data_IF_212372461135
#
_entry.id   IF_212372461135
#
_cell.length_a   1.000
_cell.length_b   1.000
_cell.length_c   1.000
_cell.angle_alpha   90.00
_cell.angle_beta   90.00
_cell.angle_gamma   90.00
#
_symmetry.space_group_name_H-M   'P 1'
#
loop_
_entity.id
_entity.type
_entity.pdbx_description
1 polymer ?
#
# COMPACT_ATOMS: atom_id res chain seq x y z
N UNK A 1 5.13 -2.29 3.52
CA UNK A 1 4.26 -1.15 3.61
C UNK A 1 3.92 -0.40 2.90
N UNK A 2 4.42 0.29 1.93
CA UNK A 2 4.10 0.59 0.57
C UNK A 2 3.35 0.19 -0.60
N UNK A 3 3.40 -0.89 -0.92
CA UNK A 3 2.17 -1.32 -1.67
C UNK A 3 1.32 -1.67 -0.84
N UNK A 4 1.07 -1.99 0.64
CA UNK A 4 -0.43 -1.96 1.57
C UNK A 4 -1.31 -0.81 1.81
N UNK A 5 -0.28 0.33 1.78
CA UNK A 5 -0.86 1.59 1.69
C UNK A 5 -1.37 1.91 0.19
N UNK A 6 -1.07 1.47 -0.98
CA UNK A 6 -1.88 1.67 -2.49
C UNK A 6 -2.58 0.97 -2.77
N UNK A 7 -3.16 -0.06 -2.34
CA UNK A 7 -3.86 -0.72 -2.66
C UNK A 7 -5.44 -0.82 -2.42
N UNK A 8 -5.46 -0.30 -1.30
CA UNK A 8 -6.63 0.65 -0.35
C UNK A 8 -6.98 1.73 -1.46
N UNK A 9 -7.11 1.74 -2.62
CA UNK A 9 -7.54 3.31 -2.99
C UNK A 9 -8.02 3.19 -3.95
N UNK A 10 -8.40 1.92 -5.05
CA UNK A 10 -8.43 1.89 -6.27
C UNK A 10 -9.38 1.00 -7.35
N UNK A 11 -10.30 1.67 -8.18
CA UNK A 11 -10.99 0.96 -9.31
C UNK A 11 -12.42 1.52 -9.87
N UNK A 12 -12.87 1.67 -11.30
CA UNK A 12 -14.02 2.13 -11.71
C UNK A 12 -14.50 1.46 -12.94
N UNK A 13 -15.51 1.04 -13.14
CA UNK A 13 -16.15 0.56 -13.86
C UNK A 13 -16.28 -1.12 -15.27
N UNK A 14 -16.94 -1.59 -15.61
CA UNK A 14 -17.26 -2.72 -15.65
C UNK A 14 -17.24 -3.86 -14.84
N UNK A 15 -18.64 -4.72 -15.19
CA UNK A 15 -18.81 -5.70 -14.19
C UNK A 15 -17.87 -6.56 -13.83
N UNK A 16 -17.43 -6.62 -12.32
CA UNK A 16 -16.21 -6.89 -11.60
C UNK A 16 -16.18 -6.83 -10.31
N UNK A 17 -15.89 -7.35 -9.24
CA UNK A 17 -15.03 -6.65 -7.48
C UNK A 17 -14.19 -5.91 -8.34
N UNK A 18 -14.07 -4.67 -7.76
CA UNK A 18 -13.18 -3.97 -8.09
C UNK A 18 -11.82 -4.06 -6.77
N UNK A 19 -12.30 -4.56 -6.06
CA UNK A 19 -11.20 -5.33 -4.85
C UNK A 19 -10.02 -5.94 -5.46
N UNK A 20 -10.75 -7.08 -6.31
CA UNK A 20 -10.63 -7.99 -6.49
C UNK A 20 -9.40 -7.56 -7.73
N UNK A 21 -9.82 -6.90 -8.88
CA UNK A 21 -8.48 -6.11 -9.84
C UNK A 21 -7.76 -5.48 -9.28
N UNK A 22 -7.92 -4.60 -8.73
CA UNK A 22 -6.85 -4.48 -7.85
C UNK A 22 -5.58 -5.11 -7.17
N UNK A 23 -6.13 -5.91 -6.45
CA UNK A 23 -4.71 -6.88 -5.91
C UNK A 23 -4.56 -7.93 -6.64
N UNK A 24 -4.92 -8.38 -7.92
CA UNK A 24 -4.75 -8.92 -9.32
C UNK A 24 -3.66 -8.11 -10.10
N UNK A 25 -3.89 -6.52 -10.35
CA UNK A 25 -3.14 -5.60 -10.58
C UNK A 25 -2.01 -5.41 -9.53
N UNK A 26 -2.38 -5.41 -8.15
CA UNK A 26 -0.75 -5.61 -7.06
C UNK A 26 0.07 -7.01 -7.57
N UNK A 27 -0.42 -8.06 -7.41
CA UNK A 27 0.32 -9.60 -7.61
C UNK A 27 0.73 -9.52 -9.05
N UNK A 28 0.31 -9.36 -9.86
CA UNK A 28 0.48 -9.52 -11.12
C UNK A 28 1.23 -8.38 -11.80
N UNK A 29 0.79 -6.74 -11.92
CA UNK A 29 1.64 -6.10 -12.61
C UNK A 29 2.28 -5.53 -11.64
N UNK A 30 2.16 -4.91 -10.66
CA UNK A 30 3.07 -4.16 -9.77
C UNK A 30 3.93 -5.09 -9.05
N UNK A 31 3.60 -6.72 -9.28
CA UNK A 31 4.92 -7.90 -8.96
C UNK A 31 4.72 -7.44 -7.72
N UNK A 32 4.05 -7.79 -6.50
CA UNK A 32 4.10 -7.88 -5.02
C UNK A 32 3.79 -9.49 -5.23
N UNK A 33 4.86 -9.90 -4.45
CA UNK A 33 5.50 -11.40 -4.20
C UNK A 33 5.10 -11.98 -2.36
N UNK A 34 5.05 -10.80 -1.71
CA UNK A 34 5.09 -11.47 -0.29
C UNK A 34 3.40 -12.22 0.25
N UNK A 35 2.54 -11.48 -0.84
CA UNK A 35 1.12 -11.77 -0.25
C UNK A 35 0.58 -11.96 -1.87
N UNK A 36 -0.36 -13.31 -1.83
CA UNK A 36 -0.93 -13.32 -2.93
C UNK A 36 -2.03 -12.49 -3.00
N UNK A 37 -2.58 -12.49 -4.55
CA UNK A 37 -4.14 -11.53 -4.22
C UNK A 37 -5.40 -11.58 -3.18
N UNK A 38 -5.52 -13.04 -3.14
CA UNK A 38 -6.50 -13.55 -2.34
C UNK A 38 -6.35 -13.05 -0.70
N UNK A 39 -5.14 -13.18 -0.17
CA UNK A 39 -4.16 -12.69 1.41
C UNK A 39 -4.38 -11.25 1.02
N UNK A 40 -4.25 -10.85 0.42
CA UNK A 40 -4.26 -8.85 0.26
C UNK A 40 -5.55 -8.55 0.49
N UNK A 41 -6.45 -9.33 -0.30
CA UNK A 41 -8.15 -9.03 -0.17
C UNK A 41 -8.85 -9.27 0.87
N UNK A 42 -8.49 -10.08 1.77
CA UNK A 42 -8.69 -10.88 2.99
C UNK A 42 -8.85 -9.59 4.08
N UNK A 43 -6.94 -8.97 4.07
CA UNK A 43 -6.31 -7.79 5.19
C UNK A 43 -7.16 -6.49 4.48
N UNK A 44 -7.63 -6.54 3.54
CA UNK A 44 -8.51 -5.59 2.96
C UNK A 44 -9.53 -5.41 3.64
N UNK A 45 -10.37 -6.34 3.17
CA UNK A 45 -11.74 -6.59 4.01
C UNK A 45 -11.69 -6.17 5.23
N UNK A 46 -10.86 -6.14 5.91
CA UNK A 46 -10.84 -6.92 7.59
C UNK A 46 -10.54 -4.81 7.78
N UNK A 47 -9.91 -3.73 6.79
CA UNK A 47 -9.33 -2.72 7.08
C UNK A 47 -10.54 -1.60 6.93
N UNK A 48 -11.10 -1.66 5.82
CA UNK A 48 -12.21 -1.33 5.13
C UNK A 48 -13.39 -0.71 5.65
N UNK A 49 -13.87 -0.95 7.02
CA UNK A 49 -14.73 -0.86 7.66
C UNK A 49 -14.42 0.63 8.37
N UNK A 50 -12.85 0.69 8.77
CA UNK A 50 -12.36 1.97 9.49
C UNK A 50 -12.22 2.97 8.33
N UNK A 51 -11.82 2.46 7.13
CA UNK A 51 -11.34 3.28 6.35
C UNK A 51 -13.18 4.79 5.92
N UNK A 52 -14.04 3.34 5.35
CA UNK A 52 -14.99 4.07 5.21
C UNK A 52 -15.99 4.78 6.35
N UNK A 53 -15.49 4.43 8.09
CA UNK A 53 -16.07 4.89 9.09
C UNK A 53 -15.44 6.22 9.08
N UNK A 54 -14.26 6.20 8.83
CA UNK A 54 -13.21 7.57 9.30
C UNK A 54 -12.43 7.62 8.67
N UNK A 55 -12.48 7.92 7.22
CA UNK A 55 -11.26 8.08 5.85
C UNK A 55 -10.30 9.56 6.20
N UNK A 56 -10.54 10.77 7.42
CA UNK A 56 -9.62 11.89 7.46
C UNK A 56 -8.98 11.13 8.82
N UNK A 57 -9.29 9.99 10.16
CA UNK A 57 -8.24 9.56 10.42
C UNK A 57 -7.25 8.65 10.42
N UNK A 58 -6.51 9.21 9.81
CA UNK A 58 -5.04 8.75 9.04
C UNK A 58 -4.55 7.45 10.60
N UNK A 59 -4.32 8.11 11.66
CA UNK A 59 -4.55 7.05 12.70
C UNK A 59 -4.36 5.87 13.00
N UNK A 60 -6.38 5.77 12.90
CA UNK A 60 -6.88 4.65 13.27
C UNK A 60 -7.36 3.94 12.14
N UNK A 61 -7.26 4.87 11.23
CA UNK A 61 -6.98 3.71 9.10
C UNK A 61 -5.67 2.71 9.83
N UNK A 62 -4.69 3.42 10.08
CA UNK A 62 -3.46 2.68 9.81
C UNK A 62 -3.13 1.48 11.23
N UNK A 63 -3.67 1.73 12.31
CA UNK A 63 -4.12 1.11 13.41
C UNK A 63 -4.63 -0.54 13.42
N UNK A 64 -5.92 -0.13 12.21
CA UNK A 64 -7.14 -0.76 11.95
C UNK A 64 -6.32 -1.95 10.83
N UNK A 65 -5.43 -1.36 9.95
CA UNK A 65 -4.61 -2.23 8.95
C UNK A 65 -3.29 -2.33 9.13
N UNK A 66 -2.72 -2.23 10.13
CA UNK A 66 -1.90 -3.13 11.15
C UNK A 66 -2.61 -4.16 11.51
N UNK A 67 -3.23 -4.19 12.55
CA UNK A 67 -4.31 -5.14 12.99
C UNK A 67 -4.57 -6.38 11.83
N UNK A 68 -5.11 -6.02 11.16
CA UNK A 68 -5.90 -6.53 10.01
C UNK A 68 -4.87 -7.63 9.07
N UNK A 69 -3.23 -6.72 9.02
CA UNK A 69 -1.81 -7.57 8.91
C UNK A 69 -1.90 -8.60 9.50
N UNK A 70 -1.61 -7.87 10.84
CA UNK A 70 -1.10 -9.27 11.91
C UNK A 70 -2.35 -10.46 12.06
N UNK A 71 -3.17 -10.31 12.37
CA UNK A 71 -4.13 -11.38 12.25
C UNK A 71 -4.73 -12.21 11.02
N UNK A 72 -4.17 -12.06 9.86
CA UNK A 72 -4.46 -12.64 8.58
C UNK A 72 -3.21 -13.01 8.08
N UNK A 73 -2.31 -12.48 8.66
CA UNK A 73 -0.43 -13.20 7.89
C UNK A 73 0.32 -14.05 9.07
N UNK A 74 -0.57 -15.17 9.87
CA UNK A 74 0.24 -16.12 10.73
C UNK A 74 1.12 -17.10 9.84
N UNK A 75 0.40 -17.37 8.77
CA UNK A 75 1.44 -18.12 7.65
C UNK A 75 2.66 -17.58 7.32
N UNK A 76 2.84 -16.11 7.60
CA UNK A 76 4.04 -15.83 6.93
C UNK A 76 4.86 -15.16 7.86
N UNK A 77 4.71 -15.70 9.52
CA UNK A 77 5.60 -14.44 10.71
C UNK A 77 6.75 -15.17 10.87
N UNK A 78 7.21 -16.97 10.64
CA UNK A 78 8.64 -17.16 10.46
C UNK A 78 9.00 -16.15 9.54
N UNK A 79 8.84 -16.11 8.37
CA UNK A 79 9.40 -15.39 6.72
C UNK A 79 9.63 -13.81 6.88
N UNK A 80 8.65 -13.25 7.66
CA UNK A 80 8.56 -11.54 8.25
C UNK A 80 9.49 -11.50 8.69
N UNK A 81 9.68 -12.17 10.23
CA UNK A 81 10.58 -12.24 11.39
C UNK A 81 12.22 -12.29 10.86
N UNK A 82 12.08 -13.20 10.00
CA UNK A 82 13.55 -13.34 9.28
C UNK A 82 14.05 -12.30 8.45
N UNK A 83 12.85 -11.85 7.66
CA UNK A 83 13.04 -10.56 6.71
C UNK A 83 13.52 -9.25 7.59
N UNK A 84 12.51 -9.19 9.03
CA UNK A 84 12.93 -8.17 10.00
C UNK A 84 14.24 -8.16 10.69
N UNK A 85 14.60 -9.30 11.09
CA UNK A 85 16.18 -9.17 11.57
C UNK A 85 17.05 -8.98 10.47
N UNK A 86 17.08 -9.66 9.17
CA UNK A 86 18.04 -9.24 8.19
C UNK A 86 18.32 -8.20 7.25
N UNK A 87 17.00 -7.03 7.80
CA UNK A 87 16.92 -6.13 7.29
C UNK A 87 17.51 -4.95 8.46
N UNK A 88 17.50 -5.06 9.81
CA UNK A 88 17.95 -4.48 10.81
C UNK A 88 19.26 -4.27 11.07
N UNK A 89 19.68 -6.07 10.35
CA UNK A 89 21.38 -6.16 11.18
C UNK A 89 22.06 -5.55 9.69
N UNK A 90 21.27 -4.89 8.55
CA UNK A 90 22.14 -4.57 7.81
C UNK A 90 22.04 -2.80 7.80
N UNK A 91 20.91 -2.39 8.39
CA UNK A 91 20.96 -0.77 8.81
C UNK A 91 21.41 -0.40 10.19
N UNK A 92 21.93 -1.24 10.79
CA UNK A 92 22.86 -1.04 11.76
C UNK A 92 24.10 0.28 11.63
N UNK A 93 23.69 0.87 12.47
CA UNK A 93 23.14 1.14 13.53
C UNK A 93 21.32 1.90 13.83
N UNK A 94 21.20 1.60 12.64
CA UNK A 94 19.34 2.27 12.42
C UNK A 94 18.27 1.03 12.48
N UNK A 95 17.57 1.18 13.09
CA UNK A 95 16.39 0.17 12.92
C UNK A 95 15.31 0.57 11.90
N UNK A 96 15.17 -0.85 11.12
CA UNK A 96 13.72 -0.85 10.23
C UNK A 96 12.69 0.05 10.94
N UNK A 97 12.19 0.22 11.63
CA UNK A 97 11.48 0.70 12.34
C UNK A 97 10.99 2.70 12.41
N UNK A 98 12.83 2.94 12.63
CA UNK A 98 13.16 4.25 12.34
C UNK A 98 12.96 4.65 11.36
N UNK A 99 13.90 3.91 10.18
CA UNK A 99 13.46 3.87 8.71
C UNK A 99 12.13 3.82 8.14
N UNK A 100 11.63 2.95 8.83
CA UNK A 100 9.79 3.89 8.47
C UNK A 100 9.00 4.47 8.60
N UNK A 101 9.55 4.91 10.22
CA UNK A 101 8.60 6.09 10.84
C UNK A 101 9.83 7.13 9.87
N UNK A 102 10.64 7.02 9.59
CA UNK A 102 11.31 8.54 8.96
C UNK A 102 10.79 8.76 7.40
N UNK A 103 10.32 7.75 6.71
CA UNK A 103 9.86 7.44 5.31
C UNK A 103 8.14 7.31 4.94
N UNK A 104 7.70 7.29 6.26
CA UNK A 104 6.53 7.77 6.15
C UNK A 104 5.72 9.32 5.89
N UNK A 105 6.15 9.60 6.46
CA UNK A 105 5.66 11.43 6.08
C UNK A 105 5.89 11.41 4.65
N UNK A 106 7.16 11.71 3.87
CA UNK A 106 7.01 11.95 2.42
C UNK A 106 6.97 10.63 1.79
N UNK A 107 6.76 10.07 1.76
CA UNK A 107 5.41 9.07 0.84
C UNK A 107 4.26 9.33 1.33
N UNK A 108 3.49 9.20 2.03
CA UNK A 108 2.46 10.14 2.23
C UNK A 108 2.13 11.70 1.58
N UNK A 109 3.32 12.55 1.43
CA UNK A 109 2.95 13.75 0.95
C UNK A 109 3.12 13.41 -0.25
N UNK A 110 3.91 13.03 -1.03
CA UNK A 110 4.02 12.13 -2.55
C UNK A 110 2.53 11.54 -2.96
N UNK A 111 2.10 10.52 -2.31
CA UNK A 111 1.24 9.88 -2.65
C UNK A 111 -0.55 10.97 -1.89
N UNK A 112 -0.23 11.42 -1.59
CA UNK A 112 -1.49 12.88 -1.09
C UNK A 112 -2.23 12.89 -2.13
N UNK A 113 -1.97 13.78 -3.64
CA UNK A 113 -2.58 14.20 -4.36
C UNK A 113 -3.97 12.57 -5.06
N UNK A 114 -3.01 11.41 -5.07
CA UNK A 114 -4.20 10.11 -5.02
C UNK A 114 -5.05 9.72 -3.95
N UNK A 115 -4.46 10.10 -2.93
CA UNK A 115 -5.48 10.02 -1.54
C UNK A 115 -6.38 10.75 -1.25
N UNK A 116 -6.00 12.41 -1.82
CA UNK A 116 -7.67 13.39 -2.08
C UNK A 116 -8.48 13.11 -2.80
N UNK A 117 -8.20 12.44 -4.28
CA UNK A 117 -8.81 12.41 -4.98
C UNK A 117 -9.75 10.72 -4.30
N UNK A 118 -9.59 10.06 -3.58
CA UNK A 118 -10.23 9.12 -3.15
C UNK A 118 -11.14 9.46 -1.89
N UNK A 119 -10.68 10.58 -1.07
CA UNK A 119 -12.06 10.79 0.01
C UNK A 119 -12.75 11.46 -0.80
N UNK A 120 -12.47 12.37 -1.67
CA UNK A 120 -13.48 12.92 -2.40
C UNK A 120 -14.72 11.95 -2.94
N UNK A 121 -13.95 10.74 -3.77
CA UNK A 121 -15.27 9.55 -4.50
C UNK A 121 -15.72 9.20 -3.28
N UNK A 122 -15.22 8.79 -2.38
CA UNK A 122 -15.66 8.42 -0.61
C UNK A 122 -16.89 8.96 -0.58
N UNK A 123 -16.34 10.81 -0.38
CA UNK A 123 -17.52 11.37 -0.19
C UNK A 123 -18.35 11.74 -0.71
N UNK A 124 -17.86 11.70 -2.14
CA UNK A 124 -19.13 11.70 -3.09
C UNK A 124 -20.48 10.23 -3.08
N UNK A 125 -19.81 9.25 -2.43
CA UNK A 125 -20.65 8.46 -2.57
C UNK A 125 -21.26 8.26 -1.46
N UNK A 126 -20.76 8.38 -0.44
CA UNK A 126 -21.78 8.36 1.14
C UNK A 126 -22.79 9.78 0.72
N UNK A 127 -22.48 10.83 0.17
CA UNK A 127 -23.72 11.54 -0.05
C UNK A 127 -24.49 11.26 -1.04
N UNK A 128 -24.24 10.88 -2.35
CA UNK A 128 -25.39 10.61 -3.39
C UNK A 128 -25.89 8.60 -3.27
N UNK A 129 -24.93 7.88 -2.90
CA UNK A 129 -25.76 6.58 -2.67
C UNK A 129 -26.97 6.42 -2.20
N UNK A 130 -27.77 5.73 -3.13
CA UNK A 130 -29.36 5.69 -2.35
C UNK A 130 -28.98 4.41 -1.26
N UNK A 131 -28.33 3.53 -1.56
CA UNK A 131 -28.17 2.51 -0.88
C UNK A 131 -28.22 2.98 0.80
N UNK A 132 -28.16 1.71 1.80
CA UNK A 132 -28.23 2.03 3.33
C UNK A 132 -27.20 0.76 3.96
N UNK A 133 -26.81 0.83 5.04
CA UNK A 133 -26.25 -0.29 5.93
C UNK A 133 -24.63 -0.34 4.80
N UNK A 134 -24.70 -1.65 5.21
CA UNK A 134 -23.00 -2.81 4.13
C UNK A 134 -23.76 -2.08 3.15
N UNK A 135 -24.65 -1.92 2.59
CA UNK A 135 -24.65 -2.39 1.08
C UNK A 135 -24.17 -1.00 0.30
N UNK A 136 -24.74 -0.33 0.94
CA UNK A 136 -23.76 1.66 0.69
C UNK A 136 -22.25 1.57 1.19
N UNK A 137 -21.87 0.83 1.96
CA UNK A 137 -19.74 1.00 2.39
C UNK A 137 -19.25 0.15 1.32
N UNK A 138 -20.08 -0.80 0.93
CA UNK A 138 -19.73 -1.94 0.22
C UNK A 138 -19.55 -1.54 -1.51
N UNK A 139 -20.72 -0.49 -1.74
CA UNK A 139 -20.84 0.07 -3.11
C UNK A 139 -19.96 1.63 -3.35
N UNK A 140 -19.60 1.78 -2.09
CA UNK A 140 -18.51 3.06 -1.73
C UNK A 140 -17.27 3.29 -1.52
N UNK A 141 -16.84 1.33 -1.21
CA UNK A 141 -15.72 0.71 -1.26
C UNK A 141 -15.26 0.42 -2.44
N UNK A 142 -16.34 0.05 -3.61
CA UNK A 142 -16.23 -0.31 -4.82
C UNK A 142 -16.18 1.02 -5.70
N UNK A 143 -16.69 1.98 -4.79
CA UNK A 143 -15.70 3.60 -5.84
C UNK A 143 -14.72 3.71 -5.34
N UNK A 144 -14.24 3.70 -4.31
CA UNK A 144 -12.65 3.70 -3.83
C UNK A 144 -11.56 2.97 -4.32
N UNK A 145 -12.13 1.80 -4.16
CA UNK A 145 -11.12 1.10 -5.13
C UNK A 145 -12.71 1.81 -6.11
N UNK A 146 -12.53 2.72 -6.87
CA UNK A 146 -11.31 3.78 -7.05
C UNK A 146 -11.77 4.47 -8.62
N UNK A 147 -12.10 6.12 -8.92
CA UNK A 147 -11.00 6.86 -8.74
C UNK A 147 -9.48 6.24 -9.25
N UNK A 148 -8.76 5.03 -9.07
CA UNK A 148 -6.93 4.79 -9.15
C UNK A 148 -6.81 3.80 -9.38
N UNK A 149 -7.88 2.30 -9.93
CA UNK A 149 -7.17 1.44 -10.30
C UNK A 149 -6.56 2.01 -12.18
N UNK A 150 -7.10 2.87 -12.35
CA UNK A 150 -6.96 3.86 -13.42
C UNK A 150 -5.42 4.70 -12.91
N UNK A 151 -5.01 5.16 -11.73
CA UNK A 151 -4.11 5.76 -11.70
C UNK A 151 -2.95 5.44 -10.94
N UNK A 152 -2.96 4.28 -10.67
CA UNK A 152 -1.87 3.49 -9.93
C UNK A 152 -1.01 2.11 -11.26
N UNK A 153 -0.33 3.28 -12.07
CA UNK A 153 0.65 2.36 -12.83
C UNK A 153 1.86 2.04 -12.40
N UNK A 154 2.40 1.17 -13.01
CA UNK A 154 3.47 1.12 -12.84
C UNK A 154 4.68 2.20 -12.63
N UNK A 155 4.54 2.89 -13.57
CA UNK A 155 4.94 4.59 -13.97
C UNK A 155 4.91 5.14 -12.43
N UNK A 156 3.50 5.23 -12.01
CA UNK A 156 3.22 5.93 -10.21
C UNK A 156 3.93 5.59 -9.41
N UNK A 157 4.25 4.43 -9.42
CA UNK A 157 4.85 3.94 -8.12
C UNK A 157 6.52 4.46 -8.37
N UNK A 158 7.09 3.60 -9.41
CA UNK A 158 8.03 4.04 -10.54
C UNK A 158 8.66 5.31 -9.74
N UNK A 159 7.51 6.30 -10.14
CA UNK A 159 8.01 7.76 -10.13
C UNK A 159 7.77 8.17 -8.59
N UNK A 160 6.79 7.74 -7.47
CA UNK A 160 7.23 8.19 -6.50
C UNK A 160 8.23 7.16 -5.70
N UNK A 161 8.93 5.89 -5.78
CA UNK A 161 9.67 5.43 -5.38
C UNK A 161 11.24 6.44 -5.61
N UNK A 162 10.99 6.90 -7.42
CA UNK A 162 12.36 7.78 -7.65
C UNK A 162 12.70 9.08 -7.00
N UNK A 163 11.49 10.00 -6.68
CA UNK A 163 11.70 10.37 -5.74
C UNK A 163 11.74 10.43 -4.25
N UNK A 164 11.44 9.18 -3.83
CA UNK A 164 11.50 9.43 -2.34
C UNK A 164 13.21 8.60 -2.31
N UNK A 165 13.79 7.49 -2.95
CA UNK A 165 15.00 7.27 -3.04
C UNK A 165 16.01 8.18 -3.06
N UNK A 166 15.69 9.33 -4.31
CA UNK A 166 16.91 10.51 -4.16
C UNK A 166 16.51 11.61 -3.39
N UNK A 167 15.58 12.05 -2.78
CA UNK A 167 15.22 12.77 -1.68
C UNK A 167 15.43 12.51 0.06
N UNK A 168 15.12 11.53 0.46
CA UNK A 168 14.45 11.31 1.53
C UNK A 168 15.52 9.76 1.98
N UNK A 169 15.70 9.11 1.11
CA UNK A 169 16.48 7.66 1.43
C UNK A 169 18.28 7.74 1.41
N UNK A 170 18.78 7.37 2.32
CA UNK A 170 20.78 7.42 2.59
C UNK A 170 21.25 6.57 1.37
N UNK A 171 22.47 6.47 1.25
CA UNK A 171 23.09 5.38 0.90
C UNK A 171 23.03 3.60 1.18
N UNK A 172 23.01 3.64 2.60
CA UNK A 172 22.91 2.78 3.58
C UNK A 172 21.36 2.07 3.37
N UNK A 173 20.37 2.84 4.06
CA UNK A 173 18.70 2.50 3.39
C UNK A 173 18.72 1.86 2.47
N UNK A 174 19.27 2.37 1.51
CA UNK A 174 19.22 2.34 0.32
C UNK A 174 19.73 0.99 -0.57
N UNK A 175 21.05 0.64 -0.12
CA UNK A 175 21.69 -0.72 -0.42
C UNK A 175 20.86 -1.86 0.42
N UNK A 176 20.32 -1.80 1.65
CA UNK A 176 19.43 -2.85 2.35
C UNK A 176 18.39 -2.52 1.79
N UNK A 177 17.66 -1.60 1.07
CA UNK A 177 16.03 -1.73 0.30
C UNK A 177 16.67 -2.57 -0.76
N UNK A 178 17.30 -2.34 -1.77
CA UNK A 178 18.05 -3.34 -2.74
C UNK A 178 18.11 -4.47 -2.23
N UNK A 179 18.71 -5.00 -1.23
CA UNK A 179 18.88 -6.53 -1.03
C UNK A 179 18.05 -7.00 -0.43
N UNK A 180 16.78 -6.45 0.19
CA UNK A 180 15.99 -7.06 0.88
C UNK A 180 14.36 -6.78 0.03
N UNK A 181 13.96 -5.90 -0.41
CA UNK A 181 12.80 -5.55 -1.58
C UNK A 181 12.41 -6.91 -2.43
N UNK A 182 13.85 -7.37 -2.99
CA UNK A 182 13.29 -8.31 -3.95
C UNK A 182 12.59 -9.70 -2.98
N UNK A 183 12.48 -9.84 -1.42
CA UNK A 183 11.58 -10.41 -1.04
C UNK A 183 10.50 -10.45 -1.03
N UNK A 184 9.75 -8.94 -1.09
CA UNK A 184 8.48 -8.65 -0.90
C UNK A 184 7.92 -8.21 -2.67
N UNK A 185 8.79 -7.52 -3.17
CA UNK A 185 8.46 -7.63 -4.73
C UNK A 185 9.03 -7.56 -5.75
N UNK A 186 9.07 -7.77 -6.91
CA UNK A 186 9.67 -7.81 -8.43
C UNK A 186 10.18 -6.84 -8.59
N UNK A 187 11.55 -6.25 -7.77
CA UNK A 187 11.98 -4.78 -8.07
C UNK A 187 12.59 -4.76 -9.44
N UNK A 188 13.13 -5.58 -9.98
CA UNK A 188 13.24 -5.35 -11.42
C UNK A 188 12.35 -4.62 -12.50
N UNK A 189 10.96 -4.86 -12.04
CA UNK A 189 10.20 -4.16 -12.92
C UNK A 189 10.07 -2.77 -12.31
N UNK A 190 11.11 -2.07 -11.78
CA UNK A 190 10.98 -0.69 -11.26
C UNK A 190 12.59 -0.27 -11.80
N UNK A 191 12.63 0.89 -12.59
CA UNK A 191 13.46 1.41 -12.98
C UNK A 191 14.06 2.49 -11.63
N UNK A 192 13.39 2.55 -10.70
CA UNK A 192 14.18 2.80 -9.08
C UNK A 192 14.82 1.93 -8.45
N UNK A 193 14.93 0.97 -8.89
CA UNK A 193 15.59 -0.50 -8.19
C UNK A 193 17.11 -0.21 -8.75
N UNK A 194 17.37 0.32 -9.89
CA UNK A 194 18.67 0.89 -10.97
C UNK A 194 19.20 1.73 -10.34
N UNK A 195 18.85 3.08 -9.15
CA UNK A 195 19.37 3.77 -8.73
C UNK A 195 20.20 3.93 -7.81
N UNK A 196 21.75 4.35 -8.59
CA UNK A 196 22.81 4.15 -7.46
C UNK A 196 23.33 5.62 -6.76
N UNK A 197 22.94 5.20 -5.51
CA UNK A 197 23.24 6.26 -4.84
C UNK A 197 24.71 6.66 -4.06
N UNK A 198 25.14 7.65 -4.71
CA UNK A 198 27.24 8.31 -4.56
C UNK A 198 27.14 8.63 -3.12
#
# INVERSE_FOLDING_TARGET
MFVFLLALVLAKLSYGDNRSDMYDIAAGKLGVTFYTSAEMQTIAKCAEPQVYKTPNNNTAITSAAKNCILNNSGNKAVQALSLYNNANSCLDPEALDDVATKLTPPLAKLAQPLVKKIKNALSDCKANNQKTGDAKQEACIQKCYGVAKAAITLDYVDGICKKLVNQNVTKQEWGCAQKYLPSVVTTSKYNCSKIVKS
#
